data_IF_712259572313
#
_entry.id   IF_712259572313
#
_cell.length_a   1.000
_cell.length_b   1.000
_cell.length_c   1.000
_cell.angle_alpha   90.00
_cell.angle_beta   90.00
_cell.angle_gamma   90.00
#
_symmetry.space_group_name_H-M   'P 1'
#
loop_
_entity.id
_entity.type
_entity.pdbx_description
1 polymer ?
#
# COMPACT_ATOMS: atom_id res chain seq x y z
N UNK A 1 -18.14 -7.69 -14.38
CA UNK A 1 -18.19 -6.15 -13.62
C UNK A 1 -16.72 -5.86 -13.20
N UNK A 2 -16.27 -4.95 -13.30
CA UNK A 2 -14.42 -4.88 -12.83
C UNK A 2 -14.63 -4.35 -11.22
N UNK A 3 -14.02 -5.02 -10.58
CA UNK A 3 -13.81 -4.51 -9.50
C UNK A 3 -12.79 -3.18 -9.51
N UNK A 4 -13.29 -2.53 -8.20
CA UNK A 4 -12.57 -1.09 -8.07
C UNK A 4 -11.59 -1.66 -6.92
N UNK A 5 -10.08 -1.36 -7.26
CA UNK A 5 -8.88 -1.48 -6.78
C UNK A 5 -8.39 -0.32 -6.40
N UNK A 6 -7.92 -0.47 -5.28
CA UNK A 6 -7.34 0.63 -4.55
C UNK A 6 -6.01 0.63 -4.10
N UNK A 7 -4.68 1.08 -3.74
CA UNK A 7 -3.62 0.91 -3.59
C UNK A 7 -3.35 2.03 -2.30
N UNK A 8 -2.54 1.82 -1.57
CA UNK A 8 -2.57 1.64 0.00
C UNK A 8 -0.79 2.21 0.26
N UNK A 9 -0.11 2.99 0.49
CA UNK A 9 1.22 3.27 0.05
C UNK A 9 1.52 4.93 1.32
N UNK A 10 2.52 4.98 1.50
CA UNK A 10 3.29 6.31 2.22
C UNK A 10 4.55 6.21 1.11
N UNK A 11 4.95 5.63 0.43
CA UNK A 11 6.05 6.53 -1.09
C UNK A 11 5.20 7.43 -1.82
N UNK A 12 5.85 8.29 -1.66
CA UNK A 12 5.12 9.56 -2.53
C UNK A 12 5.49 9.66 -3.61
N UNK A 13 6.50 8.59 -4.20
CA UNK A 13 7.20 8.25 -5.57
C UNK A 13 5.74 6.80 -6.47
N UNK A 14 4.91 6.39 -5.57
CA UNK A 14 3.98 5.22 -5.74
C UNK A 14 2.51 6.00 -6.08
N UNK A 15 2.16 7.14 -4.79
CA UNK A 15 1.83 8.50 -5.06
C UNK A 15 1.02 9.07 -6.70
N UNK A 16 2.56 9.51 -6.77
CA UNK A 16 2.51 10.08 -7.68
C UNK A 16 2.29 9.45 -9.07
N UNK A 17 2.91 8.20 -9.24
CA UNK A 17 2.75 7.37 -9.99
C UNK A 17 1.56 6.79 -10.75
N UNK A 18 0.69 6.60 -9.61
CA UNK A 18 -0.73 5.83 -9.99
C UNK A 18 -1.48 6.44 -9.72
N UNK A 19 -1.45 8.02 -9.15
CA UNK A 19 -2.97 8.90 -9.05
C UNK A 19 -3.67 8.93 -9.76
N UNK A 20 -3.36 8.96 -11.32
CA UNK A 20 -4.17 8.92 -12.56
C UNK A 20 -4.57 8.47 -13.14
N UNK A 21 -4.29 7.11 -12.58
CA UNK A 21 -5.12 5.58 -13.06
C UNK A 21 -5.72 4.89 -11.63
N UNK A 22 -5.83 5.13 -10.26
CA UNK A 22 -6.35 4.15 -9.60
C UNK A 22 -6.49 5.18 -8.25
N UNK A 23 -7.50 4.29 -7.89
CA UNK A 23 -7.58 4.85 -6.08
C UNK A 23 -6.67 4.89 -5.00
N UNK A 24 -5.78 6.07 -5.02
CA UNK A 24 -4.20 5.73 -4.05
C UNK A 24 -4.67 6.39 -2.73
N UNK A 25 -4.69 5.85 -1.44
CA UNK A 25 -4.97 6.16 -0.38
C UNK A 25 -3.14 6.38 -0.04
N UNK A 26 -2.71 7.58 0.27
CA UNK A 26 -1.55 8.15 0.59
C UNK A 26 -1.69 7.50 2.30
N UNK A 27 -1.25 7.49 2.82
CA UNK A 27 -0.52 7.29 4.15
C UNK A 27 0.51 8.08 4.52
N UNK A 28 0.25 9.15 5.92
CA UNK A 28 1.69 9.79 5.93
C UNK A 28 1.95 9.03 7.41
N UNK A 29 2.88 8.42 6.89
CA UNK A 29 3.12 7.30 8.71
C UNK A 29 4.46 6.65 8.09
N UNK A 30 4.27 5.22 8.98
CA UNK A 30 5.27 4.68 8.77
C UNK A 30 4.88 3.31 8.19
N UNK A 31 5.92 2.33 7.94
CA UNK A 31 5.23 1.12 7.19
C UNK A 31 4.66 0.54 7.57
N UNK A 32 4.50 0.30 9.53
CA UNK A 32 3.98 -0.15 10.53
C UNK A 32 2.45 0.52 9.82
N UNK A 33 2.22 1.93 9.90
CA UNK A 33 0.83 2.24 9.53
C UNK A 33 0.38 1.73 8.25
N UNK A 34 0.76 1.64 6.90
CA UNK A 34 0.37 1.27 6.22
C UNK A 34 -0.24 -0.46 6.30
N UNK A 35 0.94 -0.83 7.23
CA UNK A 35 0.02 -2.59 7.34
C UNK A 35 -0.58 -2.69 8.04
N UNK A 36 -0.91 -1.82 9.26
CA UNK A 36 -2.14 -1.49 9.90
C UNK A 36 -3.25 -1.72 8.66
N UNK A 37 -3.54 -0.40 7.97
CA UNK A 37 -4.36 0.23 7.33
C UNK A 37 -4.67 -1.10 6.46
N UNK A 38 -3.72 -1.36 6.00
CA UNK A 38 -4.35 -3.18 4.83
C UNK A 38 -4.87 -4.02 5.48
N UNK A 39 -4.13 -4.62 6.93
CA UNK A 39 -5.12 -5.30 7.94
C UNK A 39 -6.51 -4.84 8.11
N UNK A 40 -6.68 -3.96 7.92
CA UNK A 40 -8.22 -3.40 8.85
C UNK A 40 -8.90 -3.52 7.79
N UNK A 41 -8.39 -3.23 6.29
CA UNK A 41 -9.66 -3.27 5.45
C UNK A 41 -9.48 -5.19 4.79
N UNK A 42 -8.35 -5.53 5.18
CA UNK A 42 -8.62 -6.99 5.00
C UNK A 42 -9.88 -7.72 5.72
N UNK A 43 -9.84 -7.30 7.26
CA UNK A 43 -10.38 -7.54 7.80
C UNK A 43 -12.21 -7.33 7.26
N UNK A 44 -12.39 -5.95 7.07
CA UNK A 44 -13.51 -5.56 6.37
C UNK A 44 -14.31 -6.51 4.82
N UNK A 45 -13.14 -7.06 4.22
CA UNK A 45 -13.70 -8.62 3.03
C UNK A 45 -13.04 -8.27 1.76
N UNK A 46 -12.05 -7.10 2.03
CA UNK A 46 -11.05 -6.62 1.07
C UNK A 46 -9.87 -7.59 0.55
N UNK A 47 -9.91 -8.06 -0.50
CA UNK A 47 -8.89 -8.89 -0.88
C UNK A 47 -7.28 -8.01 -0.79
N UNK A 48 -6.62 -8.73 -1.15
CA UNK A 48 -4.76 -8.42 -0.54
C UNK A 48 -4.44 -8.62 -2.15
N UNK A 49 -4.43 -8.29 -3.20
CA UNK A 49 -3.71 -8.94 -4.43
C UNK A 49 -2.28 -8.63 -4.60
N UNK A 50 -1.34 -8.03 -4.28
CA UNK A 50 -0.24 -7.75 -4.49
C UNK A 50 0.69 -7.06 -3.39
N UNK A 51 1.85 -7.06 -2.50
CA UNK A 51 3.11 -6.47 -2.26
C UNK A 51 4.46 -6.62 -2.34
N UNK A 52 4.72 -5.32 -2.94
CA UNK A 52 5.75 -5.39 -3.26
C UNK A 52 7.29 -6.37 -2.99
N UNK A 53 8.26 -6.97 -3.50
CA UNK A 53 8.96 -7.68 -3.24
C UNK A 53 9.41 -7.30 -2.17
N UNK A 54 9.96 -7.00 -0.99
CA UNK A 54 11.26 -6.45 -0.72
C UNK A 54 12.32 -7.49 -0.84
N UNK A 55 13.32 -5.86 -1.26
CA UNK A 55 14.59 -6.73 -1.90
C UNK A 55 15.64 -7.30 -1.02
N UNK A 56 17.27 -6.96 -0.98
CA UNK A 56 18.25 -7.47 -0.03
C UNK A 56 18.53 -6.57 0.92
N UNK A 57 17.56 -5.71 1.20
CA UNK A 57 17.49 -4.47 2.28
C UNK A 57 17.08 -5.20 3.94
N UNK A 58 17.43 -5.39 4.80
CA UNK A 58 17.74 -5.74 6.02
C UNK A 58 16.16 -5.56 5.90
N UNK A 59 15.80 -6.73 6.88
CA UNK A 59 14.82 -6.11 7.98
C UNK A 59 14.64 -5.37 8.81
N UNK A 60 13.47 -4.12 8.46
CA UNK A 60 13.00 -2.92 8.84
C UNK A 60 14.23 -1.80 8.57
N UNK A 61 14.67 -2.01 7.25
CA UNK A 61 15.51 -0.53 6.78
C UNK A 61 14.92 -0.45 5.42
N UNK A 62 13.38 -0.74 5.25
CA UNK A 62 12.92 0.02 4.37
C UNK A 62 12.19 1.38 4.68
N UNK A 63 12.71 2.11 3.89
CA UNK A 63 12.23 3.81 4.29
C UNK A 63 10.47 3.62 4.03
N UNK A 64 10.08 2.71 3.72
CA UNK A 64 8.22 2.60 2.86
C UNK A 64 8.34 1.48 3.23
#
# INVERSE_FOLDING_TARGET
MVEKLIIITNNPLSKEFFNDKYEVQFINGSLMDVLIKVRDLIHKGYVLLTHPLMGSVKPNQTPY
#
